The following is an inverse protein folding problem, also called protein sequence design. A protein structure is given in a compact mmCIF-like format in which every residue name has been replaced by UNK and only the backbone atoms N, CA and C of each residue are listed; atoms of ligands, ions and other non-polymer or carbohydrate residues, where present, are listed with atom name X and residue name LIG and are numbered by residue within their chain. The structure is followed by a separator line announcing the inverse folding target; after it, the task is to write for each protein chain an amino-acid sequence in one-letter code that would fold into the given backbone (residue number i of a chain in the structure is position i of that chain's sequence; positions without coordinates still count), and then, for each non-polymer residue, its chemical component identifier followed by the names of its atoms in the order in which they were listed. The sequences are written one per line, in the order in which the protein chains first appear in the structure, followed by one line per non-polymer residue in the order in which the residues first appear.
data_IF_529666906898
#
_entry.id   IF_529666906898
#
_cell.length_a   1.000
_cell.length_b   1.000
_cell.length_c   1.000
_cell.angle_alpha   90.00
_cell.angle_beta   90.00
_cell.angle_gamma   90.00
#
_symmetry.space_group_name_H-M   'P 1'
#
loop_
_entity.id
_entity.type
_entity.pdbx_description
1 polymer ?
#
# COMPACT_ATOMS: atom_id res chain seq x y z
N UNK A 1 20.51 -13.51 3.10
CA UNK A 1 19.76 -13.04 4.31
C UNK A 1 18.45 -12.67 4.44
N UNK A 2 17.28 -13.38 4.51
CA UNK A 2 16.11 -13.46 5.40
C UNK A 2 15.64 -12.11 5.73
N UNK A 3 15.49 -11.02 5.50
CA UNK A 3 15.00 -10.01 6.08
C UNK A 3 13.92 -9.67 6.61
N UNK A 4 13.77 -9.55 8.70
CA UNK A 4 13.10 -10.04 9.10
C UNK A 4 11.65 -8.60 9.14
N UNK A 5 11.18 -8.25 7.68
CA UNK A 5 10.20 -7.29 7.58
C UNK A 5 9.57 -7.54 7.01
N UNK A 6 8.82 -8.82 7.27
CA UNK A 6 7.85 -9.32 6.42
C UNK A 6 6.61 -10.17 7.31
N UNK A 7 6.51 -9.01 9.15
CA UNK A 7 6.25 -9.28 9.64
C UNK A 7 4.25 -8.71 9.00
N UNK A 8 4.06 -7.93 8.21
CA UNK A 8 2.75 -7.10 8.29
C UNK A 8 2.35 -6.71 6.75
N UNK A 9 3.04 -7.94 5.80
CA UNK A 9 2.05 -7.83 4.43
C UNK A 9 1.81 -9.05 3.80
N UNK A 10 1.00 -9.45 3.06
CA UNK A 10 0.46 -10.74 2.63
C UNK A 10 0.83 -10.74 1.07
N UNK A 11 1.05 -11.93 0.23
CA UNK A 11 0.43 -12.24 -1.04
C UNK A 11 -0.62 -12.40 -1.50
N UNK A 12 -1.75 -11.46 -2.26
CA UNK A 12 -3.30 -11.91 -1.93
C UNK A 12 -3.33 -12.93 -2.95
N UNK A 13 -4.27 -12.89 -3.83
CA UNK A 13 -4.91 -13.86 -4.88
C UNK A 13 -4.60 -13.79 -6.11
N UNK A 14 -3.81 -12.74 -6.44
CA UNK A 14 -3.37 -12.25 -7.63
C UNK A 14 -1.94 -12.51 -7.76
N UNK A 15 -0.99 -12.61 -6.48
CA UNK A 15 0.07 -12.23 -6.38
C UNK A 15 0.99 -11.47 -5.73
N UNK A 16 -0.23 -10.45 -5.63
CA UNK A 16 0.31 -8.88 -5.17
C UNK A 16 0.91 -8.50 -3.67
N UNK A 17 1.43 -7.86 -3.67
CA UNK A 17 2.16 -8.07 -2.12
C UNK A 17 1.12 -6.80 -1.77
N UNK A 18 0.58 -7.34 -0.33
CA UNK A 18 -0.67 -6.18 0.16
C UNK A 18 -0.69 -6.25 1.34
N UNK A 19 -0.39 -4.93 1.92
CA UNK A 19 -0.67 -4.22 3.14
C UNK A 19 -1.41 -4.10 3.54
N UNK A 20 -2.46 -4.36 4.63
CA UNK A 20 -3.77 -3.90 5.24
C UNK A 20 -3.35 -3.03 6.40
N UNK A 21 -4.23 -2.54 6.57
CA UNK A 21 -4.02 -1.42 7.83
C UNK A 21 -5.27 -1.32 8.48
N UNK A 22 -5.98 -1.99 8.76
CA UNK A 22 -7.54 -2.08 9.10
C UNK A 22 -7.18 -2.17 10.85
N UNK A 23 -5.97 -2.34 11.13
CA UNK A 23 -5.77 -2.31 12.62
C UNK A 23 -5.05 -1.30 13.21
N UNK A 24 -4.23 -0.37 12.62
CA UNK A 24 -3.29 0.55 12.78
C UNK A 24 -4.31 2.08 13.06
N UNK A 25 -3.32 2.83 14.14
CA UNK A 25 -4.22 3.81 14.34
C UNK A 25 -3.69 4.41 13.07
N UNK A 26 -3.94 6.04 12.93
CA UNK A 26 -3.48 6.60 11.52
C UNK A 26 -2.40 7.18 11.68
N UNK A 27 -1.41 7.67 12.33
CA UNK A 27 -0.21 7.84 12.32
C UNK A 27 0.96 6.58 12.37
N UNK A 28 0.12 5.10 12.82
CA UNK A 28 0.94 3.96 12.63
C UNK A 28 0.73 3.37 11.48
N UNK A 29 -0.55 3.84 10.62
CA UNK A 29 -0.91 3.41 9.57
C UNK A 29 0.36 3.87 8.11
N UNK A 30 0.29 4.96 8.42
CA UNK A 30 0.94 6.16 7.23
C UNK A 30 2.67 5.80 7.41
N UNK A 31 2.91 5.53 8.51
CA UNK A 31 4.05 5.37 8.97
C UNK A 31 4.66 3.60 8.24
N UNK A 32 3.45 2.55 8.48
CA UNK A 32 3.59 1.28 7.71
C UNK A 32 3.29 1.43 6.10
N UNK A 33 2.20 2.57 5.52
CA UNK A 33 2.59 2.71 4.12
C UNK A 33 4.19 3.15 3.71
N UNK A 34 4.88 4.66 4.00
CA UNK A 34 6.05 5.27 3.85
C UNK A 34 6.82 3.83 3.67
N UNK A 35 7.00 2.89 4.63
CA UNK A 35 8.27 1.80 4.84
C UNK A 35 7.88 0.95 3.81
N UNK A 36 6.68 -0.28 3.72
CA UNK A 36 5.89 -0.81 2.49
C UNK A 36 6.60 -0.38 1.32
N UNK A 37 6.20 0.91 0.21
CA UNK A 37 5.98 1.23 -0.35
C UNK A 37 7.61 1.74 -1.00
N UNK A 38 8.42 2.26 0.28
CA UNK A 38 10.34 2.32 -0.14
C UNK A 38 10.74 0.78 -0.35
N UNK A 39 10.55 0.12 0.40
CA UNK A 39 10.73 -1.61 0.52
C UNK A 39 10.34 -2.15 -0.96
N UNK A 40 9.28 -2.38 -1.14
CA UNK A 40 8.53 -2.68 -2.46
C UNK A 40 9.05 -1.98 -3.69
N UNK A 41 9.10 -1.18 -3.98
CA UNK A 41 9.74 0.02 -4.93
C UNK A 41 11.26 -0.53 -4.73
N UNK A 42 11.94 -0.85 -3.95
CA UNK A 42 13.34 -1.11 -3.95
C UNK A 42 13.61 -2.95 -4.16
N UNK A 43 12.66 -3.78 -3.94
CA UNK A 43 12.65 -5.02 -4.35
C UNK A 43 12.11 -4.82 -6.30
N UNK A 44 11.28 -4.18 -6.52
CA UNK A 44 11.21 -3.69 -8.22
C UNK A 44 12.22 -3.54 -9.18
N UNK A 45 13.27 -2.40 -8.21
CA UNK A 45 14.40 -2.56 -9.30
C UNK A 45 14.92 -3.65 -8.74
N UNK A 46 15.44 -4.29 -7.72
CA UNK A 46 16.10 -4.91 -8.09
C UNK A 46 16.15 -6.18 -8.54
N UNK A 47 15.16 -7.00 -8.86
CA UNK A 47 13.91 -7.95 -9.83
C UNK A 47 14.30 -7.54 -11.06
N UNK A 48 15.24 -6.82 -11.37
CA UNK A 48 14.85 -6.06 -12.69
C UNK A 48 13.79 -5.72 -13.45
N UNK A 49 13.15 -5.33 -12.71
CA UNK A 49 11.80 -4.57 -13.17
C UNK A 49 10.73 -6.07 -13.33
N UNK A 50 10.54 -6.92 -12.98
CA UNK A 50 10.05 -7.76 -12.86
C UNK A 50 8.47 -7.54 -12.33
N UNK A 51 7.49 -8.27 -13.52
CA UNK A 51 6.15 -7.99 -13.29
C UNK A 51 5.49 -8.54 -12.41
N UNK A 52 6.41 -9.82 -11.21
CA UNK A 52 5.57 -10.22 -9.84
C UNK A 52 6.27 -8.70 -8.92
N UNK A 53 6.91 -7.80 -9.14
CA UNK A 53 7.35 -6.31 -7.82
C UNK A 53 6.43 -5.36 -8.84
N UNK A 54 5.85 -5.41 -10.06
CA UNK A 54 5.46 -4.10 -10.39
C UNK A 54 4.17 -3.59 -9.19
N UNK A 55 3.43 -4.52 -9.15
CA UNK A 55 2.22 -4.09 -8.33
C UNK A 55 2.04 -4.23 -6.96
N UNK A 56 1.46 -3.87 -5.87
CA UNK A 56 1.38 -3.45 -4.69
C UNK A 56 -0.14 -3.19 -4.21
N UNK A 57 -0.48 -3.40 -3.23
CA UNK A 57 -2.03 -3.23 -2.50
C UNK A 57 -1.67 -2.69 -1.35
N UNK A 58 -2.48 -1.85 -0.94
CA UNK A 58 -2.77 -1.63 0.35
C UNK A 58 -4.46 -1.21 0.46
N UNK A 59 -5.00 -1.78 1.84
CA UNK A 59 -6.14 -2.05 2.15
C UNK A 59 -6.11 -0.81 3.69
N UNK A 60 -7.35 0.44 3.15
CA UNK A 60 -7.50 0.89 4.12
C UNK A 60 -8.73 0.93 4.78
N UNK A 61 -9.50 0.02 4.40
CA UNK A 61 -10.52 -0.18 5.38
C UNK A 61 -11.93 -0.01 3.75
N UNK A 62 -13.02 -0.86 4.13
CA UNK A 62 -14.59 -0.40 3.77
C UNK A 62 -15.15 0.44 4.90
N UNK A 63 -15.27 2.28 4.15
CA UNK A 63 -16.04 2.89 4.96
C UNK A 63 -17.21 2.60 4.88
N UNK A 64 -17.80 1.73 6.49
CA UNK A 64 -19.37 2.12 6.94
C UNK A 64 -19.14 1.55 8.01
N UNK A 65 -18.05 1.04 8.74
CA UNK A 65 -18.43 0.75 10.57
C UNK A 65 -16.86 1.69 10.94
N UNK A 66 -17.50 2.71 11.00
CA UNK A 66 -16.67 3.80 11.55
C UNK A 66 -17.19 4.00 13.12
N UNK A 67 -17.07 3.13 14.00
CA UNK A 67 -16.38 3.77 15.66
C UNK A 67 -16.18 4.51 15.29
N UNK A 68 -16.12 5.96 15.52
CA UNK A 68 -15.75 7.29 15.90
C UNK A 68 -15.09 7.91 14.24
N UNK A 69 -15.42 8.18 13.50
CA UNK A 69 -15.16 8.77 12.70
C UNK A 69 -13.77 8.64 11.74
N UNK A 70 -13.62 7.28 11.36
CA UNK A 70 -12.60 7.10 10.52
C UNK A 70 -12.87 7.06 8.53
N UNK A 71 -12.50 8.53 8.74
CA UNK A 71 -12.04 8.42 6.74
C UNK A 71 -10.25 8.65 6.28
N UNK A 72 -9.77 9.31 7.43
CA UNK A 72 -8.86 9.83 7.19
C UNK A 72 -7.66 9.31 7.11
N UNK A 73 -7.40 7.74 7.01
CA UNK A 73 -6.59 6.89 6.33
C UNK A 73 -6.62 6.90 4.65
N UNK A 74 -7.49 6.94 4.23
CA UNK A 74 -7.84 6.59 2.88
C UNK A 74 -7.16 7.86 2.81
N UNK A 75 -7.89 8.75 2.83
CA UNK A 75 -7.38 10.86 2.47
C UNK A 75 -6.01 10.53 2.60
N UNK A 76 -5.32 10.37 3.87
CA UNK A 76 -3.81 10.61 3.76
C UNK A 76 -2.53 9.50 3.09
N UNK A 77 -3.54 8.51 2.96
CA UNK A 77 -2.84 7.53 1.25
C UNK A 77 -2.68 8.43 0.74
N UNK A 78 -3.69 8.86 -0.12
CA UNK A 78 -4.03 9.56 -1.27
C UNK A 78 -3.15 10.79 -1.47
N UNK A 79 -3.69 11.57 -0.55
CA UNK A 79 -2.38 12.67 -0.39
C UNK A 79 -0.72 12.68 -0.66
N UNK A 80 -0.89 11.06 0.35
CA UNK A 80 0.81 10.67 0.01
C UNK A 80 1.15 10.46 -1.30
N UNK A 81 0.52 9.98 -1.70
CA UNK A 81 0.54 9.28 -3.17
C UNK A 81 0.84 10.11 -4.59
N UNK A 82 -0.17 10.93 -4.39
CA UNK A 82 -0.16 11.92 -4.81
C UNK A 82 1.24 12.90 -4.67
N UNK A 83 1.11 13.52 -3.35
CA UNK A 83 2.63 14.19 -3.05
C UNK A 83 3.80 13.64 -3.79
N UNK A 84 3.75 12.14 -4.22
CA UNK A 84 5.21 11.49 -4.10
C UNK A 84 5.18 10.79 -5.91
N UNK A 85 3.68 11.55 -6.35
CA UNK A 85 3.75 11.02 -8.23
C UNK A 85 3.58 9.57 -8.03
N UNK A 86 3.56 8.91 -7.07
CA UNK A 86 3.05 7.36 -7.54
C UNK A 86 1.60 7.48 -8.71
N UNK A 87 1.81 6.23 -9.46
CA UNK A 87 0.47 5.46 -10.33
C UNK A 87 0.27 4.74 -9.03
N UNK A 88 -1.18 4.89 -9.41
CA UNK A 88 -2.06 4.19 -8.38
C UNK A 88 -3.99 4.21 -9.01
N UNK A 89 -4.60 3.20 -8.77
CA UNK A 89 -5.76 2.77 -9.11
C UNK A 89 -6.72 2.61 -7.70
N UNK A 90 -7.63 3.15 -7.80
CA UNK A 90 -8.43 2.85 -6.26
C UNK A 90 -10.01 2.13 -6.64
N UNK A 91 -9.59 0.86 -5.85
CA UNK A 91 -11.31 0.13 -6.27
C UNK A 91 -12.16 0.74 -6.14
N UNK A 92 -13.06 1.03 -7.31
CA UNK A 92 -14.52 1.44 -6.99
C UNK A 92 -15.39 1.42 -6.12
N UNK A 93 -15.57 1.97 -5.19
CA UNK A 93 -16.17 1.98 -3.65
C UNK A 93 -15.04 0.96 -2.38
N UNK A 94 -14.28 0.50 -2.82
CA UNK A 94 -13.33 -0.01 -1.76
C UNK A 94 -12.56 0.84 -0.95
N UNK A 95 -11.90 0.07 0.19
CA UNK A 95 -11.08 0.81 0.85
C UNK A 95 -9.19 0.09 0.10
N UNK A 96 -9.06 -0.71 -0.50
CA UNK A 96 -8.25 -1.05 -1.32
C UNK A 96 -7.70 -0.02 -2.58
N UNK A 97 -6.46 0.23 -2.44
CA UNK A 97 -5.37 0.91 -3.67
C UNK A 97 -4.45 0.30 -4.01
N UNK A 98 -4.34 0.23 -5.61
CA UNK A 98 -3.28 -0.32 -6.37
C UNK A 98 -2.53 0.11 -6.77
N UNK A 99 -0.89 0.21 -6.73
CA UNK A 99 0.12 0.62 -6.87
C UNK A 99 0.68 0.33 -7.61
N UNK A 100 1.29 0.94 -8.94
CA UNK A 100 2.17 0.79 -9.98
C UNK A 100 3.32 1.27 -10.39
N UNK A 101 5.03 0.14 -9.78
CA UNK A 101 5.72 1.20 -9.94
C UNK A 101 6.75 1.13 -10.70
N UNK A 102 5.83 1.12 -12.24
CA UNK A 102 6.31 1.16 -13.64
C UNK A 102 6.33 2.61 -14.18
N UNK A 103 5.42 3.47 -13.64
CA UNK A 103 5.14 4.81 -14.31
C UNK A 103 6.03 5.91 -12.92
N UNK A 104 6.16 5.23 -11.87
CA UNK A 104 6.51 5.74 -10.42
C UNK A 104 8.14 6.28 -10.20
N UNK A 105 8.27 7.58 -10.86
CA UNK A 105 9.79 7.92 -10.46
C UNK A 105 10.31 8.12 -9.41
#
# INVERSE_FOLDING_TARGET
MPTHWTDHYYEDKDGNKCLDLHHYSESGAMRKVKSFLYHMKREYLRSDKSRAHRFVDIITGVGKHSWRHYSVIKEDVEDFLDRKDYSYEWDHGGGRVTIDFYYSI
#
